data_IF_952985452477
#
_entry.id   IF_952985452477
#
_cell.length_a   1.000
_cell.length_b   1.000
_cell.length_c   1.000
_cell.angle_alpha   90.00
_cell.angle_beta   90.00
_cell.angle_gamma   90.00
#
_symmetry.space_group_name_H-M   'P 1'
#
loop_
_entity.id
_entity.type
_entity.pdbx_description
1 polymer ?
#
# COMPACT_ATOMS: atom_id res chain seq x y z
N UNK A 1 -22.67 -16.66 23.83
CA UNK A 1 -21.83 -15.57 23.17
C UNK A 1 -20.84 -15.29 23.90
N UNK A 2 -19.53 -15.92 23.63
CA UNK A 2 -18.09 -16.09 24.32
C UNK A 2 -17.14 -15.61 23.44
N UNK A 3 -16.80 -13.76 23.41
CA UNK A 3 -16.04 -13.66 22.24
C UNK A 3 -15.72 -12.18 23.62
N UNK A 4 -14.38 -12.01 23.96
CA UNK A 4 -13.86 -11.42 24.76
C UNK A 4 -12.84 -10.95 23.64
N UNK A 5 -12.85 -9.32 23.99
CA UNK A 5 -12.04 -8.53 23.04
C UNK A 5 -10.14 -8.30 23.55
N UNK A 6 -9.56 -8.52 22.58
CA UNK A 6 -8.24 -8.39 23.17
C UNK A 6 -8.01 -7.00 23.60
N UNK A 7 -7.31 -6.69 24.44
CA UNK A 7 -7.32 -4.91 24.66
C UNK A 7 -6.04 -4.89 23.70
N UNK A 8 -4.94 -5.65 23.41
CA UNK A 8 -3.95 -5.49 22.92
C UNK A 8 -4.24 -5.30 21.05
N UNK A 9 -5.39 -5.53 20.73
CA UNK A 9 -5.99 -5.34 19.21
C UNK A 9 -6.82 -4.01 19.11
N UNK A 10 -7.07 -3.33 20.19
CA UNK A 10 -8.18 -2.79 20.49
C UNK A 10 -7.40 -1.11 20.97
N UNK A 11 -7.66 -0.28 20.18
CA UNK A 11 -6.95 1.15 20.40
C UNK A 11 -8.19 1.77 19.98
N UNK A 12 -8.30 2.83 20.97
CA UNK A 12 -9.65 4.14 21.23
C UNK A 12 -7.87 5.17 20.58
N UNK A 13 -8.18 6.06 19.58
CA UNK A 13 -7.40 7.03 18.99
C UNK A 13 -7.83 8.47 18.34
N UNK A 14 -7.74 9.60 18.19
CA UNK A 14 -8.57 10.46 17.81
C UNK A 14 -8.26 10.73 16.10
N UNK A 15 -9.25 10.89 15.52
CA UNK A 15 -9.23 10.61 13.92
C UNK A 15 -7.84 11.71 13.50
N UNK A 16 -7.70 11.89 14.02
CA UNK A 16 -6.36 13.08 14.05
C UNK A 16 -5.19 12.15 13.88
N UNK A 17 -5.16 11.88 14.71
CA UNK A 17 -4.03 10.98 14.44
C UNK A 17 -3.99 9.29 13.49
N UNK A 18 -5.09 8.51 13.51
CA UNK A 18 -5.32 7.94 13.26
C UNK A 18 -5.37 6.50 13.11
N UNK A 19 -5.56 5.48 12.04
CA UNK A 19 -5.77 4.59 12.65
C UNK A 19 -5.68 3.31 11.34
N UNK A 20 -5.07 2.02 11.17
CA UNK A 20 -4.53 0.70 10.29
C UNK A 20 -5.53 0.04 10.61
N UNK A 21 -6.62 0.04 10.12
CA UNK A 21 -7.59 -1.31 9.70
C UNK A 21 -7.65 -1.78 8.17
N UNK A 22 -7.50 -3.04 8.24
CA UNK A 22 -6.92 -4.14 7.20
C UNK A 22 -6.17 -3.66 6.24
N UNK A 23 -4.77 -3.02 6.50
CA UNK A 23 -3.53 -2.57 5.50
C UNK A 23 -4.13 -1.60 5.26
N UNK A 24 -4.99 -0.57 5.80
CA UNK A 24 -5.37 0.36 5.31
C UNK A 24 -5.30 1.61 6.35
N UNK A 25 -4.71 3.25 5.98
CA UNK A 25 -4.59 3.71 7.31
C UNK A 25 -5.93 4.94 7.17
N UNK A 26 -6.88 5.30 8.03
CA UNK A 26 -7.66 6.30 8.13
C UNK A 26 -7.62 7.35 9.01
N UNK A 27 -6.74 9.03 8.13
CA UNK A 27 -7.01 9.78 9.06
C UNK A 27 -7.75 10.97 8.74
N UNK A 28 -7.87 12.07 9.44
CA UNK A 28 -8.34 13.15 9.24
C UNK A 28 -7.27 14.11 8.53
N UNK A 29 -7.34 14.36 7.18
CA UNK A 29 -6.50 15.36 6.49
C UNK A 29 -7.18 17.13 6.75
N UNK A 30 -6.01 17.77 6.76
CA UNK A 30 -6.47 19.54 5.91
C UNK A 30 -5.91 19.40 5.03
N UNK A 31 -7.13 19.74 3.68
CA UNK A 31 -6.97 19.81 2.53
C UNK A 31 -7.35 21.74 2.57
N UNK A 32 -6.20 22.20 1.62
CA UNK A 32 -6.45 23.59 1.43
C UNK A 32 -7.48 23.91 0.77
N UNK A 33 -8.20 23.20 -0.64
CA UNK A 33 -8.97 23.57 -1.13
C UNK A 33 -10.66 23.10 -0.77
N UNK A 34 -10.39 21.83 -0.10
CA UNK A 34 -11.69 20.90 0.75
C UNK A 34 -11.61 21.21 1.91
N UNK A 35 -10.64 21.57 3.18
CA UNK A 35 -11.06 21.67 4.16
C UNK A 35 -10.61 20.19 4.91
N UNK A 36 -10.97 20.34 6.07
CA UNK A 36 -10.84 18.83 6.80
C UNK A 36 -11.92 17.77 6.58
N UNK A 37 -11.15 16.80 6.03
CA UNK A 37 -12.02 15.20 5.61
C UNK A 37 -11.13 14.28 6.02
N UNK A 38 -12.27 13.43 6.06
CA UNK A 38 -11.26 12.02 5.92
C UNK A 38 -10.66 11.41 5.26
N UNK A 39 -9.60 10.90 5.00
CA UNK A 39 -8.44 10.50 3.91
C UNK A 39 -8.11 8.86 4.49
N UNK A 40 -8.46 8.10 2.85
CA UNK A 40 -7.66 7.14 3.45
C UNK A 40 -6.09 6.64 3.02
N UNK A 41 -5.22 6.38 3.24
CA UNK A 41 -4.08 6.44 2.77
C UNK A 41 -3.70 4.54 2.78
N UNK A 42 -2.43 4.60 2.16
CA UNK A 42 -1.59 3.05 2.27
C UNK A 42 -0.58 3.40 3.09
N UNK A 43 -0.31 2.35 3.94
CA UNK A 43 0.86 2.56 5.24
C UNK A 43 1.58 2.17 4.45
N UNK A 44 2.88 3.35 5.20
CA UNK A 44 3.94 3.62 4.30
C UNK A 44 4.84 2.08 4.34
N UNK A 45 4.76 1.22 5.21
CA UNK A 45 5.35 -0.10 5.38
C UNK A 45 4.68 -1.35 4.18
N UNK A 46 3.54 -1.11 4.49
CA UNK A 46 2.74 -2.25 3.20
C UNK A 46 3.58 -1.71 2.04
N UNK A 47 3.44 -0.51 1.53
CA UNK A 47 4.25 0.02 0.64
C UNK A 47 5.52 0.00 0.08
N UNK A 48 6.38 0.25 1.33
CA UNK A 48 7.72 -0.62 1.23
C UNK A 48 8.06 -1.80 1.42
N UNK A 49 7.45 -2.96 1.69
CA UNK A 49 7.00 -4.17 1.59
C UNK A 49 6.88 -4.66 0.04
N UNK A 50 5.82 -4.35 -0.63
CA UNK A 50 5.82 -4.06 -2.04
C UNK A 50 7.42 -4.07 -2.76
N UNK A 51 7.82 -2.65 -2.38
CA UNK A 51 9.16 -2.52 -3.09
C UNK A 51 10.07 -3.48 -2.58
N UNK A 52 10.25 -3.85 -1.55
CA UNK A 52 10.93 -5.29 -1.55
C UNK A 52 10.79 -6.44 -1.65
N UNK A 53 9.83 -6.87 -1.82
CA UNK A 53 8.94 -7.90 -3.24
C UNK A 53 9.50 -7.89 -4.59
N UNK A 54 9.46 -7.00 -5.19
CA UNK A 54 9.62 -6.46 -6.69
C UNK A 54 11.04 -6.72 -6.32
N UNK A 55 11.83 -5.68 -5.58
CA UNK A 55 13.48 -5.81 -5.51
C UNK A 55 14.36 -7.26 -5.26
N UNK A 56 13.37 -8.23 -4.41
CA UNK A 56 13.84 -9.63 -4.31
C UNK A 56 13.77 -10.22 -5.71
N UNK A 57 12.53 -10.08 -6.39
CA UNK A 57 12.37 -10.61 -7.65
C UNK A 57 13.33 -10.15 -8.90
N UNK A 58 13.64 -8.99 -8.96
CA UNK A 58 14.20 -8.17 -10.07
C UNK A 58 15.78 -8.18 -9.99
N UNK A 59 16.34 -8.46 -8.51
CA UNK A 59 17.56 -8.68 -8.03
C UNK A 59 18.66 -9.31 -8.95
N UNK A 60 19.52 -8.76 -8.82
CA UNK A 60 21.30 -9.46 -9.47
C UNK A 60 21.26 -10.80 -9.30
N UNK A 61 20.30 -11.40 -8.11
CA UNK A 61 20.98 -12.83 -7.89
C UNK A 61 19.83 -13.59 -9.41
N UNK A 62 18.55 -12.98 -9.83
CA UNK A 62 17.83 -13.46 -10.50
C UNK A 62 18.57 -14.09 -11.69
N UNK A 63 18.66 -15.30 -12.23
CA UNK A 63 19.34 -15.97 -13.44
C UNK A 63 18.80 -15.04 -14.57
N UNK A 64 19.52 -15.18 -15.39
CA UNK A 64 19.73 -14.59 -17.07
C UNK A 64 18.16 -14.71 -17.71
N UNK A 65 16.95 -14.22 -17.07
CA UNK A 65 15.59 -14.27 -17.75
C UNK A 65 15.34 -13.08 -18.46
N UNK A 66 14.62 -13.49 -19.77
CA UNK A 66 14.25 -12.58 -20.21
C UNK A 66 13.17 -11.36 -19.03
N UNK A 67 13.64 -9.71 -19.53
CA UNK A 67 12.78 -8.95 -19.03
C UNK A 67 11.50 -9.24 -19.46
N UNK A 68 10.75 -10.12 -20.43
CA UNK A 68 9.51 -9.93 -20.41
C UNK A 68 9.15 -11.25 -19.39
N UNK A 69 10.17 -12.36 -18.91
CA UNK A 69 9.32 -13.36 -18.10
C UNK A 69 9.05 -12.27 -17.06
N UNK A 70 10.26 -11.73 -16.53
CA UNK A 70 10.42 -11.09 -14.73
C UNK A 70 8.84 -10.47 -14.85
N UNK A 71 8.60 -9.59 -16.20
CA UNK A 71 7.58 -8.51 -16.32
C UNK A 71 6.09 -9.58 -15.91
N UNK A 72 6.24 -10.80 -16.89
CA UNK A 72 5.26 -11.64 -16.71
C UNK A 72 4.61 -11.73 -15.06
N UNK A 73 5.75 -12.09 -14.73
CA UNK A 73 5.60 -12.52 -13.16
C UNK A 73 5.03 -11.63 -12.33
N UNK A 74 5.95 -10.48 -12.51
CA UNK A 74 5.48 -8.75 -11.69
C UNK A 74 4.11 -8.19 -11.77
N UNK A 75 3.74 -8.52 -13.33
CA UNK A 75 2.19 -7.72 -13.78
C UNK A 75 1.11 -8.03 -12.73
N UNK A 76 0.54 -9.12 -12.29
CA UNK A 76 -0.21 -9.39 -11.83
C UNK A 76 -0.23 -9.36 -10.38
N UNK A 77 1.07 -9.43 -9.88
CA UNK A 77 1.24 -8.65 -8.38
C UNK A 77 0.92 -7.59 -8.03
N UNK A 78 1.39 -6.54 -8.86
CA UNK A 78 1.35 -5.49 -9.60
C UNK A 78 -0.15 -4.88 -9.33
N UNK A 79 -0.68 -5.08 -10.34
CA UNK A 79 -2.46 -5.25 -10.52
C UNK A 79 -2.86 -5.61 -9.43
N UNK A 80 -2.76 -6.56 -8.78
CA UNK A 80 -3.47 -6.92 -7.92
C UNK A 80 -3.21 -6.14 -6.52
N UNK A 81 -2.39 -5.49 -6.39
CA UNK A 81 -2.16 -4.66 -5.25
C UNK A 81 -2.48 -3.51 -5.86
N UNK A 82 -2.62 -2.57 -7.15
CA UNK A 82 -3.16 -1.28 -7.61
C UNK A 82 -4.57 -1.63 -7.48
N UNK A 83 -5.30 -2.67 -7.88
CA UNK A 83 -7.32 -3.12 -7.43
C UNK A 83 -7.13 -3.18 -6.34
N UNK A 84 -6.03 -3.73 -5.34
CA UNK A 84 -6.78 -3.19 -3.84
C UNK A 84 -6.54 -1.43 -3.47
N UNK A 85 -5.42 -1.18 -3.57
CA UNK A 85 -5.67 0.37 -3.16
C UNK A 85 -6.24 1.06 -4.16
N UNK A 86 -7.01 1.10 -5.05
CA UNK A 86 -7.53 1.81 -5.84
C UNK A 86 -8.19 3.41 -5.32
N UNK A 87 -8.57 3.03 -4.49
CA UNK A 87 -9.44 3.75 -3.43
C UNK A 87 -8.40 5.27 -2.47
N UNK A 88 -7.48 4.20 -2.52
CA UNK A 88 -6.13 5.37 -1.50
C UNK A 88 -6.28 6.75 -2.35
N UNK A 89 -6.28 7.56 -1.29
CA UNK A 89 -5.30 9.02 -1.47
C UNK A 89 -3.94 8.54 -2.10
N UNK A 90 -3.88 9.35 -3.46
CA UNK A 90 -2.41 9.01 -4.09
C UNK A 90 -2.19 8.10 -4.72
N UNK A 91 -3.33 6.87 -4.76
CA UNK A 91 -2.81 5.62 -5.18
C UNK A 91 -2.59 5.64 -6.72
N UNK A 92 -2.89 6.90 -7.35
CA UNK A 92 -2.01 6.94 -9.01
C UNK A 92 -0.83 7.88 -8.79
N UNK A 93 -0.18 8.37 -8.21
CA UNK A 93 0.93 9.22 -8.11
C UNK A 93 2.23 7.22 -7.71
N UNK A 94 1.69 6.51 -6.88
CA UNK A 94 2.09 5.53 -6.15
C UNK A 94 2.37 4.45 -7.58
N UNK A 95 1.24 4.10 -8.63
CA UNK A 95 1.53 3.63 -9.72
C UNK A 95 2.26 4.12 -10.28
N UNK A 96 2.45 5.70 -11.04
CA UNK A 96 3.24 5.75 -11.74
C UNK A 96 4.49 5.78 -11.08
N UNK A 97 4.93 5.89 -9.76
CA UNK A 97 6.06 5.71 -9.29
C UNK A 97 6.63 4.27 -9.46
N UNK A 98 5.91 3.54 -9.10
CA UNK A 98 6.35 2.15 -9.07
C UNK A 98 6.65 1.79 -10.94
N UNK A 99 6.06 2.44 -12.28
CA UNK A 99 5.87 2.04 -13.30
C UNK A 99 7.65 2.63 -13.94
N UNK A 100 7.83 3.80 -13.56
CA UNK A 100 9.24 4.49 -12.80
C UNK A 100 10.36 3.22 -12.43
N UNK A 101 10.03 2.47 -11.72
CA UNK A 101 10.85 1.83 -10.62
C UNK A 101 11.26 0.82 -11.32
N UNK A 102 10.17 0.07 -12.09
CA UNK A 102 10.30 -1.03 -13.32
C UNK A 102 10.79 -0.88 -14.72
N UNK A 103 11.04 -0.15 -15.68
CA UNK A 103 10.97 0.62 -16.55
C UNK A 103 12.74 0.81 -16.55
#
# INVERSE_FOLDING_TARGET
MGLELSPEKTKVTAMTEGFEFLGFRFIMHWDKRYGYGPRIEIPKAKAANLRRKVKARTGTSSTPCSLASKLQELNPILRGWANYYRHCAYAGRMFTSLDWYIA
#
